data_IF_225078612124
#
_entry.id   IF_225078612124
#
_cell.length_a   1.000
_cell.length_b   1.000
_cell.length_c   1.000
_cell.angle_alpha   90.00
_cell.angle_beta   90.00
_cell.angle_gamma   90.00
#
_symmetry.space_group_name_H-M   'P 1'
#
loop_
_entity.id
_entity.type
_entity.pdbx_description
1 polymer ?
#
# COMPACT_ATOMS: atom_id res chain seq x y z
N UNK A 1 -39.13 -14.50 6.58
CA UNK A 1 -37.97 -14.31 7.40
C UNK A 1 -36.72 -15.20 6.13
N UNK A 2 -36.59 -14.22 5.09
CA UNK A 2 -35.08 -14.24 4.62
C UNK A 2 -34.22 -14.25 4.85
N UNK A 3 -33.01 -15.85 5.02
CA UNK A 3 -31.81 -15.57 5.75
C UNK A 3 -30.93 -14.49 4.53
N UNK A 4 -30.25 -13.97 5.53
CA UNK A 4 -29.34 -12.59 4.62
C UNK A 4 -27.79 -13.42 4.61
N UNK A 5 -27.69 -13.09 3.15
CA UNK A 5 -26.38 -14.04 2.62
C UNK A 5 -25.44 -13.80 3.37
N UNK A 6 -24.54 -14.78 4.21
CA UNK A 6 -23.44 -14.84 4.78
C UNK A 6 -21.77 -14.08 3.91
N UNK A 7 -21.40 -13.21 4.51
CA UNK A 7 -20.44 -12.25 3.58
C UNK A 7 -19.39 -13.47 3.39
N UNK A 8 -19.36 -13.94 1.96
CA UNK A 8 -18.05 -15.03 1.87
C UNK A 8 -16.75 -14.07 1.83
N UNK A 9 -15.76 -14.62 3.00
CA UNK A 9 -14.32 -14.69 2.94
C UNK A 9 -13.99 -14.77 1.00
N UNK A 10 -14.24 -13.23 0.77
CA UNK A 10 -13.15 -13.29 -0.80
C UNK A 10 -12.02 -13.22 -0.92
N UNK A 11 -11.55 -14.14 -1.58
CA UNK A 11 -9.68 -14.45 -1.34
C UNK A 11 -9.03 -13.73 -2.17
N UNK A 12 -8.02 -12.93 -1.92
CA UNK A 12 -7.23 -12.23 -2.58
C UNK A 12 -7.37 -12.07 -3.54
N UNK A 13 -7.18 -11.09 -4.83
CA UNK A 13 -7.21 -11.59 -6.21
C UNK A 13 -6.04 -12.20 -6.58
N UNK A 14 -6.29 -12.93 -7.28
CA UNK A 14 -5.16 -13.94 -7.99
C UNK A 14 -4.34 -13.32 -8.44
N UNK A 15 -3.27 -13.42 -7.67
CA UNK A 15 -1.57 -13.28 -7.81
C UNK A 15 -0.79 -13.63 -9.21
N UNK A 16 -0.13 -13.49 -9.73
CA UNK A 16 0.57 -14.46 -10.47
C UNK A 16 1.26 -15.45 -9.83
N UNK A 17 1.60 -16.15 -10.66
CA UNK A 17 2.76 -17.48 -9.76
C UNK A 17 3.88 -17.33 -9.32
N UNK A 18 4.51 -15.77 -9.53
CA UNK A 18 5.47 -15.65 -8.86
C UNK A 18 4.95 -14.59 -7.33
N UNK A 19 4.00 -13.97 -7.55
CA UNK A 19 3.33 -13.52 -6.18
C UNK A 19 2.69 -14.56 -4.97
N UNK A 20 2.32 -15.53 -5.50
CA UNK A 20 1.32 -16.61 -4.54
C UNK A 20 2.10 -16.60 -3.46
N UNK A 21 3.62 -17.63 -3.86
CA UNK A 21 4.23 -17.75 -2.59
C UNK A 21 4.82 -16.40 -1.45
N UNK A 22 4.81 -15.41 -2.43
CA UNK A 22 5.24 -14.33 -1.38
C UNK A 22 4.36 -13.62 -0.48
N UNK A 23 2.69 -13.68 -1.01
CA UNK A 23 1.59 -13.48 -0.01
C UNK A 23 1.47 -14.30 0.85
N UNK A 24 1.70 -15.33 0.68
CA UNK A 24 1.06 -16.68 2.06
C UNK A 24 2.23 -16.51 2.84
N UNK A 25 3.51 -16.21 2.41
CA UNK A 25 4.33 -15.48 3.62
C UNK A 25 4.28 -14.78 4.29
N UNK A 26 3.28 -13.28 3.82
CA UNK A 26 3.36 -12.58 4.16
C UNK A 26 1.90 -12.67 4.93
N UNK A 27 1.06 -13.04 4.99
CA UNK A 27 -0.37 -13.85 5.78
C UNK A 27 0.29 -14.04 6.82
N UNK A 28 1.00 -14.87 6.87
CA UNK A 28 1.55 -16.28 7.45
C UNK A 28 2.20 -15.72 8.45
N UNK A 29 2.88 -14.24 8.48
CA UNK A 29 3.88 -13.73 9.61
C UNK A 29 3.62 -13.55 10.70
N UNK A 30 4.80 -13.45 11.57
CA UNK A 30 3.95 -13.47 13.09
C UNK A 30 5.29 -12.65 13.71
N UNK A 31 6.05 -12.11 12.86
CA UNK A 31 7.57 -11.23 12.88
C UNK A 31 7.38 -10.23 14.23
N UNK A 32 6.12 -9.24 14.40
CA UNK A 32 6.04 -8.71 15.15
C UNK A 32 4.59 -8.77 16.05
N UNK A 33 4.74 -9.70 17.14
CA UNK A 33 3.86 -9.68 18.40
C UNK A 33 2.83 -8.46 18.68
N UNK A 34 3.45 -7.19 19.09
CA UNK A 34 2.59 -6.27 19.33
C UNK A 34 1.47 -5.55 18.29
N UNK A 35 2.31 -5.63 16.73
CA UNK A 35 1.25 -5.76 15.82
C UNK A 35 0.02 -6.81 15.53
N UNK A 36 0.53 -8.18 15.72
CA UNK A 36 -0.49 -8.80 15.68
C UNK A 36 -0.99 -9.34 16.14
N UNK A 37 -0.93 -8.56 17.81
CA UNK A 37 -1.95 -8.56 19.15
C UNK A 37 -3.18 -7.90 18.66
N UNK A 38 -2.46 -6.21 18.19
CA UNK A 38 -2.95 -5.25 17.57
C UNK A 38 -4.36 -5.43 16.47
N UNK A 39 -4.10 -6.10 15.56
CA UNK A 39 -4.50 -6.20 14.39
C UNK A 39 -5.99 -7.47 14.70
N UNK A 40 -5.58 -8.18 15.73
CA UNK A 40 -6.64 -9.46 16.14
C UNK A 40 -7.26 -9.00 16.69
N UNK A 41 -7.00 -7.73 17.83
CA UNK A 41 -7.82 -7.16 19.10
C UNK A 41 -8.91 -6.51 17.98
N UNK A 42 -8.74 -5.51 17.09
CA UNK A 42 -9.39 -4.08 16.24
C UNK A 42 -10.28 -5.08 15.36
N UNK A 43 -9.80 -6.69 14.93
CA UNK A 43 -10.73 -7.30 14.51
C UNK A 43 -11.71 -8.13 15.21
N UNK A 44 -11.69 -8.36 16.83
CA UNK A 44 -12.40 -8.72 17.61
C UNK A 44 -13.72 -7.43 17.85
N UNK A 45 -12.85 -6.44 18.28
CA UNK A 45 -13.67 -5.46 19.00
C UNK A 45 -14.46 -4.21 17.80
N UNK A 46 -13.62 -4.18 16.37
CA UNK A 46 -14.81 -3.57 15.43
C UNK A 46 -15.13 -2.21 15.86
N UNK A 47 -15.02 -1.44 14.69
CA UNK A 47 -15.94 -0.40 15.14
C UNK A 47 -17.08 -0.36 14.91
N UNK A 48 -18.23 0.35 15.78
CA UNK A 48 -19.43 0.56 16.06
C UNK A 48 -20.15 0.46 14.23
N UNK A 49 -19.07 1.16 13.32
CA UNK A 49 -19.91 1.33 12.09
C UNK A 49 -19.80 -0.10 11.14
N UNK A 50 -18.84 -0.52 11.39
CA UNK A 50 -18.61 -1.89 10.84
C UNK A 50 -18.29 -3.30 11.66
N UNK A 51 -19.51 -3.59 12.71
CA UNK A 51 -19.68 -4.26 13.57
C UNK A 51 -19.70 -5.55 12.78
N UNK A 52 -20.91 -5.81 11.95
CA UNK A 52 -21.27 -6.59 10.83
C UNK A 52 -20.40 -7.31 10.36
N UNK A 53 -19.28 -6.82 9.99
CA UNK A 53 -18.54 -7.25 8.78
C UNK A 53 -17.13 -7.89 9.54
N UNK A 54 -16.80 -8.89 8.62
CA UNK A 54 -15.47 -9.81 8.87
C UNK A 54 -14.49 -8.88 8.55
N UNK A 55 -13.90 -8.55 9.39
CA UNK A 55 -12.52 -8.11 9.51
C UNK A 55 -11.26 -9.28 9.20
N UNK A 56 -10.64 -9.02 8.33
CA UNK A 56 -9.29 -9.96 7.88
C UNK A 56 -8.04 -9.78 9.01
N UNK A 57 -7.95 -8.85 9.42
CA UNK A 57 -6.93 -9.31 11.08
C UNK A 57 -5.74 -9.75 11.33
N UNK A 58 -5.37 -9.84 9.61
CA UNK A 58 -3.82 -10.36 9.46
C UNK A 58 -3.07 -9.73 8.93
N UNK A 59 -1.88 -10.29 8.32
CA UNK A 59 -0.74 -9.26 7.54
C UNK A 59 -1.56 -8.91 6.17
N UNK A 60 -1.25 -7.96 5.45
CA UNK A 60 -1.82 -7.80 4.06
C UNK A 60 -0.71 -7.30 3.33
N UNK A 61 -1.19 -8.53 2.44
CA UNK A 61 -0.11 -8.34 1.15
C UNK A 61 -0.23 -7.45 0.09
N UNK A 62 0.50 -7.09 -0.75
CA UNK A 62 0.16 -6.08 -1.61
C UNK A 62 -0.79 -6.59 -2.73
N UNK A 63 -1.28 -6.13 -4.09
CA UNK A 63 -2.43 -6.37 -4.79
C UNK A 63 -1.77 -5.37 -6.22
N UNK A 64 -2.69 -5.48 -6.97
CA UNK A 64 -2.81 -5.11 -8.35
C UNK A 64 -2.13 -5.72 -9.92
N UNK A 65 -1.68 -5.11 -10.57
CA UNK A 65 -1.12 -5.55 -12.02
C UNK A 65 0.07 -6.79 -11.36
N UNK A 66 0.10 -8.05 -11.58
CA UNK A 66 1.51 -8.70 -11.47
C UNK A 66 2.26 -8.34 -12.74
N UNK A 67 2.02 -7.58 -13.59
CA UNK A 67 2.94 -7.15 -14.68
C UNK A 67 2.94 -5.84 -14.62
N UNK A 68 3.31 -5.24 -13.60
CA UNK A 68 2.90 -3.60 -13.47
C UNK A 68 4.67 -3.09 -13.38
N UNK A 69 4.39 -2.31 -14.11
CA UNK A 69 5.95 -0.97 -14.03
C UNK A 69 5.97 0.19 -13.38
N UNK A 70 4.84 0.17 -12.29
CA UNK A 70 4.77 1.28 -11.41
C UNK A 70 4.85 0.47 -9.88
N UNK A 71 5.67 0.65 -8.96
CA UNK A 71 5.00 0.23 -7.08
C UNK A 71 5.03 1.18 -6.68
N UNK A 72 3.28 1.31 -6.23
CA UNK A 72 2.90 2.42 -5.35
C UNK A 72 3.37 1.47 -3.94
N UNK A 73 4.16 2.97 -2.90
CA UNK A 73 4.23 2.05 -1.39
C UNK A 73 4.05 3.13 -0.28
N UNK A 74 2.93 2.62 0.53
CA UNK A 74 2.58 3.16 1.68
C UNK A 74 2.84 2.70 2.82
N UNK A 75 2.37 3.32 3.98
CA UNK A 75 3.54 3.21 5.36
C UNK A 75 2.70 1.36 6.04
N UNK A 76 1.62 1.68 5.84
CA UNK A 76 1.08 0.45 6.42
C UNK A 76 -0.22 0.24 6.27
N UNK A 77 -1.50 -0.77 7.03
CA UNK A 77 -2.67 -1.18 6.86
C UNK A 77 -3.24 -0.22 8.06
N UNK A 78 -4.17 0.82 7.45
CA UNK A 78 -5.40 1.71 8.08
C UNK A 78 -6.10 0.38 9.11
N UNK A 79 -6.65 0.94 10.33
CA UNK A 79 -6.79 -0.69 11.44
C UNK A 79 -7.99 -0.57 10.79
N UNK A 80 -8.84 -0.04 10.54
CA UNK A 80 -10.53 -0.15 10.16
C UNK A 80 -10.72 0.25 8.93
N UNK A 81 -9.34 0.17 7.74
CA UNK A 81 -9.37 0.32 6.42
C UNK A 81 -8.64 -1.48 5.71
N UNK A 82 -7.70 -1.21 5.41
CA UNK A 82 -7.40 -2.38 5.36
C UNK A 82 -6.87 -3.67 6.22
N UNK A 83 -6.40 -3.67 7.10
CA UNK A 83 -6.86 -4.34 8.22
C UNK A 83 -8.09 -5.13 8.75
N UNK A 84 -9.27 -4.10 7.94
CA UNK A 84 -10.85 -5.04 7.90
C UNK A 84 -10.71 -5.81 6.45
N UNK A 85 -10.14 -5.10 5.62
CA UNK A 85 -10.71 -5.07 4.20
C UNK A 85 -9.22 -6.31 3.66
N UNK A 86 -8.18 -6.40 3.85
CA UNK A 86 -7.06 -7.43 3.25
C UNK A 86 -6.54 -6.54 2.09
N UNK A 87 -7.43 -5.54 1.67
CA UNK A 87 -6.67 -4.60 0.90
C UNK A 87 -6.34 -3.02 0.87
N UNK A 88 -4.91 -2.87 0.50
CA UNK A 88 -4.31 -1.68 1.06
C UNK A 88 -4.87 -0.13 0.70
N UNK A 89 -5.34 0.67 0.92
CA UNK A 89 -6.34 2.29 0.51
C UNK A 89 -7.84 1.43 0.53
N UNK A 90 -8.09 0.50 1.13
CA UNK A 90 -9.41 0.05 0.91
C UNK A 90 -9.98 0.20 1.98
N UNK A 91 -11.35 1.13 2.05
CA UNK A 91 -12.55 1.40 2.77
C UNK A 91 -12.38 2.01 3.70
N UNK A 92 -11.18 3.14 4.08
CA UNK A 92 -10.84 4.37 4.55
C UNK A 92 -12.69 4.94 4.54
N UNK A 93 -13.54 4.43 4.04
CA UNK A 93 -14.94 5.74 4.29
C UNK A 93 -14.37 6.69 2.67
N UNK A 94 -15.47 7.42 2.79
CA UNK A 94 -15.91 8.20 1.43
C UNK A 94 -14.96 9.38 1.31
N UNK A 95 -13.99 9.79 0.72
CA UNK A 95 -12.87 10.89 1.03
C UNK A 95 -11.73 10.68 1.73
N UNK A 96 -11.49 8.93 2.14
CA UNK A 96 -10.48 8.22 2.63
C UNK A 96 -9.17 8.65 1.84
N UNK A 97 -8.37 8.18 2.68
CA UNK A 97 -7.05 7.83 1.92
C UNK A 97 -6.95 7.17 0.46
N UNK A 98 -7.73 6.40 0.45
CA UNK A 98 -7.89 4.89 -0.66
C UNK A 98 -8.62 6.03 -1.68
N UNK A 99 -9.31 6.35 -1.21
CA UNK A 99 -10.76 7.11 -2.60
C UNK A 99 -9.86 8.33 -2.98
N UNK A 100 -8.79 8.93 -2.39
CA UNK A 100 -7.68 10.20 -2.74
C UNK A 100 -6.88 9.61 -3.62
N UNK A 101 -6.29 8.19 -3.48
CA UNK A 101 -5.19 7.44 -4.28
C UNK A 101 -5.59 7.66 -5.64
N UNK A 102 -6.87 6.90 -5.05
CA UNK A 102 -7.18 6.17 -6.32
C UNK A 102 -7.64 7.20 -7.44
N UNK A 103 -8.24 8.28 -7.10
CA UNK A 103 -8.73 9.61 -8.09
C UNK A 103 -7.64 9.98 -8.95
N UNK A 104 -6.74 10.38 -7.83
CA UNK A 104 -5.42 10.12 -8.90
C UNK A 104 -4.82 9.46 -9.50
N UNK A 105 -4.81 7.95 -9.31
CA UNK A 105 -4.76 6.74 -10.45
C UNK A 105 -5.44 6.99 -11.39
N UNK A 106 -6.36 6.90 -11.25
CA UNK A 106 -7.52 6.75 -11.92
C UNK A 106 -7.54 7.80 -13.52
N UNK A 107 -7.01 8.96 -12.77
CA UNK A 107 -6.56 9.72 -13.53
C UNK A 107 -5.41 10.18 -14.87
N UNK A 108 -4.62 9.27 -14.18
CA UNK A 108 -3.12 8.92 -14.75
C UNK A 108 -3.59 7.83 -15.14
N UNK A 109 -4.95 6.85 -15.50
CA UNK A 109 -4.71 5.48 -15.93
C UNK A 109 -4.21 4.57 -15.55
N UNK A 110 -4.08 4.40 -14.16
CA UNK A 110 -3.46 3.30 -13.57
C UNK A 110 -4.25 2.88 -12.70
N UNK A 111 -5.50 3.06 -12.57
CA UNK A 111 -6.81 2.53 -12.35
C UNK A 111 -7.85 2.21 -12.78
N UNK A 112 -9.13 1.59 -13.24
CA UNK A 112 -10.26 1.57 -13.69
C UNK A 112 -11.37 2.17 -13.28
N UNK A 113 -10.79 2.90 -12.12
CA UNK A 113 -11.88 3.57 -11.35
C UNK A 113 -11.24 4.60 -10.47
N UNK A 114 -12.12 5.39 -9.97
CA UNK A 114 -11.48 6.36 -9.18
C UNK A 114 -11.62 6.03 -7.58
N UNK A 115 -12.31 4.77 -6.72
CA UNK A 115 -12.42 4.78 -5.56
C UNK A 115 -12.47 3.26 -5.33
N UNK A 116 -12.16 3.12 -4.05
CA UNK A 116 -11.65 2.40 -3.49
C UNK A 116 -12.43 1.43 -1.92
N UNK A 117 -13.17 1.19 -2.30
CA UNK A 117 -14.28 0.84 -0.86
C UNK A 117 -14.52 -0.38 -0.45
N UNK A 118 -14.38 -1.44 -0.91
CA UNK A 118 -14.32 -3.24 -0.55
C UNK A 118 -13.71 -3.69 -1.45
N UNK A 119 -13.12 -5.07 -1.05
CA UNK A 119 -12.81 -6.15 -2.15
C UNK A 119 -13.96 -6.42 -2.90
N UNK A 120 -13.42 -6.64 -4.06
CA UNK A 120 -14.86 -7.14 -5.43
C UNK A 120 -15.85 -5.99 -5.38
N UNK A 121 -15.23 -5.14 -5.60
CA UNK A 121 -15.90 -3.34 -5.94
C UNK A 121 -15.53 -3.52 -7.59
N UNK A 122 -14.99 -4.08 -7.53
CA UNK A 122 -14.10 -3.76 -9.21
C UNK A 122 -13.38 -3.08 -9.81
N UNK A 123 -12.47 -2.81 -8.38
CA UNK A 123 -11.29 -2.30 -8.68
C UNK A 123 -10.29 -2.62 -9.49
N UNK A 124 -9.76 -2.90 -10.44
CA UNK A 124 -8.23 -3.11 -11.04
C UNK A 124 -7.30 -2.23 -11.60
N UNK A 125 -6.14 -2.57 -11.08
CA UNK A 125 -4.72 -1.62 -11.06
C UNK A 125 -4.69 -1.76 -12.38
N UNK A 126 -3.98 -0.66 -13.63
CA UNK A 126 -3.53 -0.87 -14.35
C UNK A 126 -1.83 -0.53 -14.38
N UNK A 127 -1.21 -1.27 -14.91
CA UNK A 127 0.66 -0.87 -14.98
C UNK A 127 1.04 -0.88 -13.81
N UNK A 128 0.08 -0.79 -12.59
CA UNK A 128 0.34 -0.62 -11.01
C UNK A 128 -0.06 -1.83 -10.06
N UNK A 129 1.21 -1.57 -9.00
CA UNK A 129 0.92 -2.91 -7.93
C UNK A 129 1.06 -1.64 -6.70
N UNK A 130 0.12 -2.24 -5.88
CA UNK A 130 0.43 -1.45 -4.27
C UNK A 130 0.61 -2.32 -3.23
N UNK A 131 1.87 -1.22 -2.22
CA UNK A 131 2.64 -2.47 -1.55
C UNK A 131 2.56 -1.44 -0.34
N UNK A 132 3.17 -1.87 0.78
CA UNK A 132 3.06 -1.07 2.15
C UNK A 132 4.71 -1.58 2.89
N UNK A 133 5.15 -0.33 3.46
CA UNK A 133 6.14 -0.83 3.96
C UNK A 133 6.26 -1.96 5.42
N UNK A 134 5.22 -1.62 5.78
CA UNK A 134 4.99 -2.65 7.36
C UNK A 134 3.29 -3.23 6.85
N UNK A 135 3.10 -4.53 7.13
CA UNK A 135 2.17 -5.39 6.73
C UNK A 135 1.11 -5.74 7.79
N UNK A 136 1.24 -5.01 8.55
CA UNK A 136 0.04 -4.86 9.59
C UNK A 136 -0.41 -3.64 10.04
N UNK A 137 -1.52 -2.97 10.82
CA UNK A 137 -1.93 -2.48 11.07
C UNK A 137 -1.05 -1.69 12.69
N UNK A 138 -0.45 -0.50 12.84
CA UNK A 138 0.23 -0.14 14.16
C UNK A 138 -0.32 0.75 14.93
N UNK A 139 -0.74 0.75 16.15
CA UNK A 139 -1.32 1.93 16.70
C UNK A 139 -0.87 2.91 16.64
N UNK A 140 -2.31 3.59 16.19
CA UNK A 140 -2.07 5.23 15.91
C UNK A 140 -0.96 5.49 14.89
N UNK A 141 -0.90 4.69 13.68
CA UNK A 141 0.37 4.69 12.89
C UNK A 141 1.08 4.78 12.86
N UNK A 142 1.98 4.12 13.93
CA UNK A 142 3.24 4.60 13.98
C UNK A 142 3.87 2.75 14.57
N UNK A 143 4.36 2.43 13.46
CA UNK A 143 5.76 1.51 13.60
C UNK A 143 6.83 1.44 14.16
N UNK A 144 7.01 1.01 14.78
CA UNK A 144 8.61 0.88 15.41
C UNK A 144 9.67 0.93 14.66
N UNK A 145 11.03 1.52 14.37
CA UNK A 145 12.08 1.14 13.71
C UNK A 145 12.19 -0.17 13.38
N UNK A 146 11.96 -1.44 14.50
CA UNK A 146 12.29 -2.49 14.45
C UNK A 146 11.11 -3.26 13.74
N UNK A 147 9.93 -3.22 13.89
CA UNK A 147 8.58 -3.33 13.17
C UNK A 147 8.77 -3.27 11.72
N UNK A 148 9.32 -2.10 11.11
CA UNK A 148 9.64 -1.69 9.90
C UNK A 148 10.93 -2.42 9.54
N UNK A 149 11.91 -2.74 10.21
CA UNK A 149 13.21 -3.83 9.67
C UNK A 149 12.54 -5.02 9.78
N UNK A 150 11.93 -5.90 10.48
CA UNK A 150 11.41 -6.76 10.63
C UNK A 150 10.57 -7.64 9.05
N UNK A 151 9.45 -6.27 8.64
CA UNK A 151 8.80 -6.10 7.56
C UNK A 151 9.28 -6.00 6.06
N UNK A 152 10.56 -5.44 6.22
CA UNK A 152 11.53 -5.33 4.90
C UNK A 152 11.63 -6.40 4.02
N UNK A 153 11.51 -7.46 4.63
CA UNK A 153 11.96 -8.68 3.42
C UNK A 153 10.68 -8.98 2.89
N UNK A 154 9.87 -8.78 3.48
CA UNK A 154 8.72 -8.86 2.41
C UNK A 154 8.38 -7.92 1.73
N UNK A 155 8.63 -6.33 1.61
CA UNK A 155 8.71 -5.37 0.18
C UNK A 155 9.65 -5.64 -0.58
N UNK A 156 11.05 -6.26 -0.11
CA UNK A 156 12.17 -7.65 -1.14
C UNK A 156 11.89 -8.29 -2.20
N UNK A 157 10.75 -9.06 -1.17
CA UNK A 157 10.04 -10.34 -1.97
C UNK A 157 9.14 -9.97 -3.15
N UNK A 158 8.35 -8.85 -2.89
CA UNK A 158 7.49 -8.73 -3.38
C UNK A 158 7.92 -7.63 -4.83
N UNK A 159 9.01 -6.75 -4.65
CA UNK A 159 9.81 -6.15 -5.55
C UNK A 159 10.25 -6.88 -6.56
N UNK A 160 10.93 -8.11 -6.28
CA UNK A 160 11.56 -9.30 -6.80
C UNK A 160 10.64 -10.30 -7.50
N UNK A 161 9.27 -10.13 -7.06
CA UNK A 161 8.10 -10.53 -7.57
C UNK A 161 7.42 -10.22 -9.15
N UNK A 162 8.01 -8.77 -8.97
CA UNK A 162 7.49 -7.58 -10.24
C UNK A 162 8.81 -6.84 -11.32
N UNK A 163 9.01 -8.13 -11.74
CA UNK A 163 10.31 -7.80 -12.57
C UNK A 163 10.32 -6.28 -13.33
N UNK A 164 9.35 -5.96 -13.95
CA UNK A 164 8.79 -4.79 -14.96
C UNK A 164 9.23 -3.73 -13.99
N UNK A 165 8.87 -3.44 -12.62
CA UNK A 165 8.66 -1.94 -12.26
C UNK A 165 10.40 -1.46 -12.37
N UNK A 166 9.37 -0.17 -12.57
CA UNK A 166 11.24 0.74 -13.32
C UNK A 166 10.48 2.06 -12.61
N UNK A 167 9.58 2.23 -12.00
CA UNK A 167 9.26 3.82 -10.99
C UNK A 167 8.92 3.17 -9.85
N UNK A 168 9.17 3.55 -8.70
CA UNK A 168 8.45 3.23 -7.45
C UNK A 168 8.24 4.30 -6.80
N UNK A 169 6.76 4.86 -6.67
CA UNK A 169 5.93 5.70 -5.90
C UNK A 169 6.00 5.83 -4.43
N UNK A 170 6.73 6.48 -3.47
CA UNK A 170 6.74 6.52 -1.89
C UNK A 170 5.66 7.74 -1.47
N UNK A 171 4.73 7.06 -0.61
CA UNK A 171 3.93 7.71 -0.14
C UNK A 171 4.39 8.26 1.33
N UNK A 172 4.70 9.50 1.35
CA UNK A 172 5.49 9.57 2.97
C UNK A 172 6.72 8.77 3.12
N UNK A 173 7.41 9.93 4.35
CA UNK A 173 8.56 9.96 4.60
C UNK A 173 9.33 8.14 4.90
N UNK A 174 8.40 7.80 5.63
CA UNK A 174 8.67 6.02 6.08
C UNK A 174 8.65 5.16 4.84
N UNK A 175 7.31 5.03 3.97
CA UNK A 175 7.79 4.46 2.49
C UNK A 175 8.89 4.95 1.80
N UNK A 176 9.63 6.00 1.95
CA UNK A 176 10.67 6.95 1.65
C UNK A 176 11.93 6.40 1.65
N UNK A 177 11.83 6.42 2.62
CA UNK A 177 12.98 5.15 3.89
C UNK A 177 13.07 3.97 3.61
N UNK A 178 12.23 3.41 2.97
CA UNK A 178 12.01 1.79 2.76
C UNK A 178 12.35 1.46 1.47
N UNK A 179 12.27 2.40 0.50
CA UNK A 179 12.70 2.22 -0.87
C UNK A 179 14.64 2.17 -1.18
N UNK A 180 14.77 3.35 -0.05
CA UNK A 180 16.20 3.21 0.17
C UNK A 180 16.96 2.68 0.52
N UNK A 181 16.35 1.38 1.24
CA UNK A 181 16.86 0.72 2.37
C UNK A 181 16.39 -0.55 1.13
N UNK A 182 15.76 -0.77 0.24
CA UNK A 182 15.73 -1.75 -0.73
C UNK A 182 16.75 -1.47 -1.65
N UNK A 183 17.34 0.03 -2.19
CA UNK A 183 18.32 0.12 -3.10
C UNK A 183 19.99 -0.26 -2.46
N UNK A 184 19.79 0.06 -1.05
CA UNK A 184 20.83 -0.25 -0.14
C UNK A 184 21.17 -1.72 -0.09
N UNK A 185 20.50 -2.76 -0.09
CA UNK A 185 20.05 -4.29 0.04
C UNK A 185 20.37 -4.35 -1.40
N UNK A 186 20.61 -3.99 -2.27
CA UNK A 186 21.14 -4.19 -3.48
C UNK A 186 22.43 -3.33 -4.11
N UNK A 187 23.00 -2.38 -2.76
CA UNK A 187 24.28 -1.96 -3.36
C UNK A 187 24.21 -0.83 -4.25
N UNK A 188 22.98 -0.64 -4.11
CA UNK A 188 23.23 0.89 -5.64
C UNK A 188 22.51 1.99 -4.87
N UNK A 189 22.48 2.03 -3.48
CA UNK A 189 21.67 3.07 -3.22
C UNK A 189 22.79 4.90 -2.86
N UNK A 190 22.24 5.64 -2.90
CA UNK A 190 22.84 6.82 -3.78
C UNK A 190 23.44 7.32 -2.14
N UNK A 191 24.63 8.07 -1.71
CA UNK A 191 25.21 8.59 -1.28
C UNK A 191 25.79 10.01 -1.14
N UNK A 192 25.15 11.51 -0.53
CA UNK A 192 24.90 11.28 0.57
C UNK A 192 22.85 10.97 0.36
N UNK A 193 22.32 10.39 0.99
CA UNK A 193 20.78 9.55 0.65
C UNK A 193 19.97 11.21 0.48
N UNK A 194 19.14 10.86 -0.27
CA UNK A 194 18.30 11.98 -1.08
C UNK A 194 17.14 12.76 0.20
N UNK A 195 16.66 13.73 -0.20
CA UNK A 195 15.78 14.43 0.59
C UNK A 195 14.47 13.71 0.07
N UNK A 196 13.89 13.38 1.08
CA UNK A 196 12.39 13.62 0.95
C UNK A 196 11.59 14.58 0.61
N UNK A 197 10.64 15.22 -0.43
CA UNK A 197 9.77 16.05 -1.19
C UNK A 197 9.01 15.77 -1.70
N UNK A 198 7.45 16.44 -1.98
CA UNK A 198 7.03 16.03 -2.91
C UNK A 198 7.28 16.06 -4.31
N UNK A 199 6.79 15.20 -4.65
CA UNK A 199 7.18 15.36 -6.60
C UNK A 199 8.35 15.20 -6.72
N UNK A 200 9.07 15.02 -5.77
CA UNK A 200 11.07 14.88 -5.98
C UNK A 200 10.99 13.36 -6.47
N UNK A 201 11.58 13.07 -7.93
CA UNK A 201 12.48 12.04 -8.62
C UNK A 201 13.92 12.09 -8.49
N UNK A 202 13.87 10.38 -8.06
CA UNK A 202 15.38 10.14 -8.24
C UNK A 202 15.59 8.85 -9.40
N UNK A 203 16.61 9.25 -10.28
CA UNK A 203 16.66 8.05 -11.33
C UNK A 203 18.44 7.31 -11.16
N UNK A 204 18.22 6.45 -11.37
CA UNK A 204 19.08 5.10 -11.30
C UNK A 204 19.40 4.66 -12.58
N UNK A 205 20.50 3.98 -13.15
CA UNK A 205 20.11 3.15 -14.23
C UNK A 205 20.36 1.13 -13.51
N UNK A 206 20.59 1.23 -12.10
CA UNK A 206 20.29 0.08 -11.13
C UNK A 206 19.55 0.05 -10.42
N UNK A 207 18.76 0.58 -10.29
CA UNK A 207 17.09 0.72 -9.68
C UNK A 207 16.32 1.58 -10.14
N UNK A 208 14.74 0.69 -9.99
CA UNK A 208 13.57 1.65 -10.24
C UNK A 208 13.61 3.22 -9.77
N UNK A 209 13.78 3.85 -10.76
CA UNK A 209 13.26 5.30 -10.42
C UNK A 209 12.62 5.65 -9.45
N UNK A 210 12.56 6.52 -8.01
CA UNK A 210 11.78 6.84 -6.90
C UNK A 210 11.12 8.26 -7.08
N UNK A 211 9.96 8.07 -6.94
CA UNK A 211 9.20 9.55 -7.23
C UNK A 211 8.85 9.42 -5.51
N UNK A 212 8.86 10.94 -5.10
CA UNK A 212 8.75 10.65 -3.26
C UNK A 212 7.26 11.67 -3.83
N UNK A 213 6.21 11.03 -2.86
CA UNK A 213 5.00 11.80 -2.39
C UNK A 213 4.41 11.90 -0.78
N UNK A 214 4.04 13.41 -0.57
CA UNK A 214 2.97 13.21 0.44
C UNK A 214 2.20 12.29 0.66
N UNK A 215 2.04 11.36 1.95
CA UNK A 215 0.62 10.47 2.41
C UNK A 215 -0.57 10.88 1.89
N UNK A 216 -1.56 10.47 1.20
CA UNK A 216 -2.80 10.89 1.30
C UNK A 216 -3.58 10.67 2.09
N UNK A 217 -2.97 10.70 3.60
CA UNK A 217 -3.82 11.17 4.90
C UNK A 217 -4.20 12.04 5.28
N UNK A 218 -5.96 11.76 5.83
CA UNK A 218 -6.78 12.96 6.29
C UNK A 218 -5.81 14.44 6.94
N UNK A 219 -4.94 14.15 7.60
CA UNK A 219 -3.87 15.32 8.33
C UNK A 219 -3.36 15.81 6.92
N UNK A 220 -2.95 15.34 5.96
CA UNK A 220 -2.12 16.11 5.09
C UNK A 220 -3.54 16.54 4.23
N UNK A 221 -5.03 15.81 3.71
CA UNK A 221 -5.45 16.54 2.45
C UNK A 221 -6.53 17.35 3.51
N UNK A 222 -6.52 17.50 4.74
CA UNK A 222 -7.79 18.27 5.30
C UNK A 222 -7.14 19.68 6.20
N UNK A 223 -5.76 19.44 5.60
CA UNK A 223 -4.51 20.72 5.35
C UNK A 223 -3.89 21.68 4.72
N UNK A 224 -4.51 21.10 3.36
CA UNK A 224 -4.11 21.26 2.52
C UNK A 224 -2.56 21.18 1.81
N UNK A 225 -2.18 20.58 3.00
CA UNK A 225 -0.77 19.74 2.77
C UNK A 225 -0.30 19.09 1.47
N UNK A 226 -1.45 18.68 1.31
CA UNK A 226 -1.74 17.17 -0.23
C UNK A 226 -2.76 18.04 -0.92
N UNK A 227 -2.89 18.43 -1.71
CA UNK A 227 -3.93 18.60 -3.04
C UNK A 227 -4.41 17.16 -3.78
N UNK A 228 -5.49 17.49 -4.31
CA UNK A 228 -5.85 16.34 -5.38
C UNK A 228 -5.10 16.58 -6.50
N UNK A 229 -4.78 17.57 -6.92
CA UNK A 229 -3.73 17.77 -8.39
C UNK A 229 -2.61 17.62 -8.29
N UNK A 230 -1.86 18.57 -6.76
CA UNK A 230 -0.93 17.66 -6.55
C UNK A 230 -0.23 16.06 -6.45
N UNK A 231 -1.05 15.23 -6.12
CA UNK A 231 -1.05 13.92 -5.94
C UNK A 231 -1.66 13.64 -8.04
N UNK A 232 -2.28 14.16 -8.77
CA UNK A 232 -2.51 13.64 -9.99
C UNK A 232 -1.37 13.80 -10.69
N UNK A 233 -0.39 14.68 -10.45
CA UNK A 233 0.86 15.43 -10.92
C UNK A 233 1.53 14.40 -10.95
N UNK A 234 2.05 13.86 -9.55
CA UNK A 234 2.73 12.78 -9.43
C UNK A 234 2.61 11.72 -10.26
N UNK A 235 1.22 11.03 -10.55
CA UNK A 235 0.83 10.24 -11.15
C UNK A 235 1.28 10.15 -12.40
N UNK A 236 0.56 11.56 -13.30
CA UNK A 236 0.92 12.03 -14.28
C UNK A 236 2.58 12.41 -14.82
N UNK A 237 3.64 12.44 -14.46
CA UNK A 237 4.60 12.38 -14.11
C UNK A 237 5.14 10.89 -14.24
N UNK A 238 4.80 9.91 -13.47
CA UNK A 238 5.04 8.42 -13.52
C UNK A 238 4.38 7.95 -14.78
N UNK A 239 3.55 8.12 -15.39
CA UNK A 239 3.11 7.76 -17.00
C UNK A 239 3.96 7.96 -17.98
N UNK A 240 4.47 9.37 -17.72
CA UNK A 240 5.60 9.96 -18.50
C UNK A 240 6.69 8.89 -18.69
N UNK A 241 7.40 8.32 -17.65
CA UNK A 241 8.40 7.60 -17.28
C UNK A 241 8.42 6.37 -17.84
N UNK A 242 7.22 5.45 -17.65
CA UNK A 242 7.58 4.00 -18.28
C UNK A 242 6.75 3.94 -19.92
#
# INVERSE_FOLDING_TARGET
MAGMPRSRNVPPPPSSRALAPVHRRIVECTRCPRLRTYCRTIAREKRAAFRDEIYWGRPVPGFGDPRARVLVVGLAPAAHGANRTARNFTGDGAGGSGDFLMAAMHAAGFANQPTSRAPGDGLELIDAFIAAAVRCAPPANKPTSQEIANCHPHLVAELAALPRVGVIVALGRVAFDACWRLAAGRGVAPRPKPRFGHGLAYRSDAFPAVIAAYHPSRQNTNTGKLTPGMLREVFEKVRGMI
#
